data_IF_298700986880
#
_entry.id   IF_298700986880
#
_cell.length_a   1.000
_cell.length_b   1.000
_cell.length_c   1.000
_cell.angle_alpha   90.00
_cell.angle_beta   90.00
_cell.angle_gamma   90.00
#
_symmetry.space_group_name_H-M   'P 1'
#
loop_
_entity.id
_entity.type
_entity.pdbx_description
1 polymer ?
#
# COMPACT_ATOMS: atom_id res chain seq x y z
N UNK A 1 -29.12 5.22 -13.29
CA UNK A 1 -28.54 6.44 -14.30
C UNK A 1 -27.03 5.89 -14.58
N UNK A 2 -26.14 5.69 -15.83
CA UNK A 2 -24.93 5.37 -15.60
C UNK A 2 -24.17 6.06 -15.17
N UNK A 3 -22.87 6.62 -14.50
CA UNK A 3 -22.41 7.22 -13.58
C UNK A 3 -21.16 6.89 -14.62
N UNK A 4 -20.56 8.26 -15.37
CA UNK A 4 -19.54 7.97 -16.58
C UNK A 4 -18.02 8.86 -15.55
N UNK A 5 -17.54 7.78 -15.52
CA UNK A 5 -16.03 7.88 -14.79
C UNK A 5 -15.31 9.26 -15.49
N UNK A 6 -15.23 10.12 -14.70
CA UNK A 6 -14.54 11.70 -14.94
C UNK A 6 -15.02 12.52 -14.89
N UNK A 7 -14.51 13.51 -13.64
CA UNK A 7 -15.76 14.84 -13.26
C UNK A 7 -16.81 15.33 -12.99
N UNK A 8 -17.70 14.79 -12.47
CA UNK A 8 -18.99 14.97 -12.18
C UNK A 8 -18.84 16.51 -11.62
N UNK A 9 -19.31 17.64 -12.24
CA UNK A 9 -19.59 18.85 -12.41
C UNK A 9 -21.37 18.70 -11.82
N UNK A 10 -21.68 19.18 -10.97
CA UNK A 10 -23.27 19.66 -10.66
C UNK A 10 -23.57 20.57 -10.55
N UNK A 11 -24.26 21.04 -11.21
CA UNK A 11 -24.94 23.05 -10.89
C UNK A 11 -26.50 22.46 -9.74
N UNK A 12 -26.39 23.12 -9.14
CA UNK A 12 -28.04 23.02 -8.24
C UNK A 12 -28.48 24.44 -8.16
N UNK A 13 -29.64 25.08 -8.54
CA UNK A 13 -29.62 26.12 -8.33
C UNK A 13 -30.36 26.84 -6.90
N UNK A 14 -30.51 28.42 -6.80
CA UNK A 14 -30.94 28.59 -5.63
C UNK A 14 -32.21 27.90 -5.08
N UNK A 15 -33.04 27.98 -6.12
CA UNK A 15 -34.48 27.34 -6.12
C UNK A 15 -34.65 25.55 -5.53
N UNK A 16 -33.29 24.58 -6.56
CA UNK A 16 -33.14 23.60 -5.95
C UNK A 16 -32.75 23.54 -4.85
N UNK A 17 -31.52 24.54 -4.18
CA UNK A 17 -30.96 23.88 -2.84
C UNK A 17 -32.33 24.53 -1.54
N UNK A 18 -33.21 25.20 -1.83
CA UNK A 18 -34.16 26.07 -1.21
C UNK A 18 -35.06 24.42 -1.26
N UNK A 19 -35.25 23.91 -1.98
CA UNK A 19 -36.49 22.39 -1.83
C UNK A 19 -35.67 21.54 -1.27
N UNK A 20 -34.32 21.45 -1.51
CA UNK A 20 -33.64 20.47 -0.96
C UNK A 20 -33.42 20.58 0.86
N UNK A 21 -33.00 21.60 1.02
CA UNK A 21 -32.83 21.91 2.49
C UNK A 21 -34.14 21.53 3.02
N UNK A 22 -35.30 22.38 3.07
CA UNK A 22 -36.80 22.23 3.27
C UNK A 22 -37.21 20.49 3.96
N UNK A 23 -36.59 19.99 2.67
CA UNK A 23 -36.91 18.32 2.89
C UNK A 23 -36.44 17.57 3.92
N UNK A 24 -34.81 18.20 3.77
CA UNK A 24 -33.83 17.84 4.53
C UNK A 24 -34.28 18.48 6.23
N UNK A 25 -34.61 19.28 6.10
CA UNK A 25 -34.30 19.80 7.72
C UNK A 25 -35.75 20.25 8.38
N UNK A 26 -36.62 20.04 7.59
CA UNK A 26 -38.09 20.55 7.56
C UNK A 26 -38.52 21.67 8.02
N UNK A 27 -37.46 22.73 7.65
CA UNK A 27 -37.90 24.44 8.11
C UNK A 27 -37.69 25.17 7.05
N UNK A 28 -38.51 25.89 6.82
CA UNK A 28 -39.14 26.96 6.28
C UNK A 28 -38.67 28.51 6.13
N UNK A 29 -37.35 28.83 5.17
CA UNK A 29 -36.74 30.06 5.67
C UNK A 29 -37.63 31.36 4.84
N UNK A 30 -38.61 30.64 3.92
CA UNK A 30 -39.11 31.88 3.12
C UNK A 30 -40.40 32.86 4.52
N UNK A 31 -40.96 31.82 5.40
CA UNK A 31 -41.68 32.75 6.62
C UNK A 31 -41.04 33.58 7.50
N UNK A 32 -39.72 33.65 7.52
CA UNK A 32 -38.74 34.39 8.65
C UNK A 32 -37.64 35.42 7.60
N UNK A 33 -37.66 35.19 6.15
CA UNK A 33 -36.52 35.94 5.61
C UNK A 33 -37.60 36.48 4.51
N UNK A 34 -37.60 37.58 3.60
CA UNK A 34 -38.09 38.13 2.37
C UNK A 34 -37.76 37.53 1.32
N UNK A 35 -36.68 37.10 1.19
CA UNK A 35 -35.76 36.77 0.13
C UNK A 35 -35.05 35.33 0.44
N UNK A 36 -34.94 34.71 -0.67
CA UNK A 36 -33.79 33.21 -0.70
C UNK A 36 -32.41 33.73 -0.13
N UNK A 37 -32.07 33.13 1.08
CA UNK A 37 -30.44 33.29 1.00
C UNK A 37 -29.64 32.67 0.80
N UNK A 38 -29.90 31.35 -0.15
CA UNK A 38 -29.56 30.82 -0.89
C UNK A 38 -28.31 31.03 -2.08
N UNK A 39 -27.45 30.94 -2.46
CA UNK A 39 -27.05 30.80 -4.21
C UNK A 39 -26.79 29.59 -4.88
N UNK A 40 -26.75 29.67 -6.17
CA UNK A 40 -26.43 29.10 -6.91
C UNK A 40 -24.67 28.23 -6.28
N UNK A 41 -24.84 26.80 -6.77
CA UNK A 41 -23.54 26.38 -6.84
C UNK A 41 -23.20 25.07 -7.71
N UNK A 42 -22.27 25.09 -7.41
CA UNK A 42 -21.37 23.68 -8.48
C UNK A 42 -20.26 23.18 -7.34
N UNK A 43 -21.04 21.87 -7.80
CA UNK A 43 -20.76 20.35 -6.86
C UNK A 43 -19.29 19.77 -7.74
N UNK A 44 -18.20 20.15 -7.60
CA UNK A 44 -16.68 19.06 -8.44
C UNK A 44 -16.78 18.06 -7.39
N UNK A 45 -16.72 16.93 -8.30
CA UNK A 45 -15.86 15.44 -7.96
C UNK A 45 -14.59 15.77 -8.56
N UNK A 46 -13.12 15.67 -7.64
CA UNK A 46 -11.80 15.78 -7.50
C UNK A 46 -11.54 14.08 -8.24
N UNK A 47 -10.91 14.17 -9.30
CA UNK A 47 -10.15 12.92 -9.78
C UNK A 47 -9.55 12.16 -8.72
N UNK A 48 -9.19 11.16 -8.17
CA UNK A 48 -8.60 10.28 -7.67
C UNK A 48 -6.64 10.50 -7.47
N UNK A 49 -6.06 10.90 -8.17
CA UNK A 49 -5.25 11.49 -9.00
C UNK A 49 -4.61 12.80 -8.25
N UNK A 50 -5.62 13.86 -8.05
CA UNK A 50 -5.44 15.01 -7.58
C UNK A 50 -5.93 15.21 -6.03
N UNK A 51 -6.20 13.76 -5.22
CA UNK A 51 -6.54 14.27 -3.68
C UNK A 51 -5.86 14.45 -2.59
N UNK A 52 -4.43 14.76 -3.15
CA UNK A 52 -3.50 15.31 -2.06
C UNK A 52 -3.97 16.89 -1.56
N UNK A 53 -3.51 17.03 -0.55
CA UNK A 53 -3.65 18.22 0.07
C UNK A 53 -3.48 18.90 -0.34
N UNK A 54 -1.93 18.95 -0.89
CA UNK A 54 -1.22 20.48 -1.94
C UNK A 54 -2.05 20.30 -2.93
N UNK A 55 -2.42 19.77 -3.92
CA UNK A 55 -3.17 19.46 -5.01
C UNK A 55 -4.99 19.82 -5.00
N UNK A 56 -5.14 19.70 -3.53
CA UNK A 56 -6.81 20.25 -3.33
C UNK A 56 -6.83 21.47 -2.98
N UNK A 57 -5.96 22.00 -2.40
CA UNK A 57 -5.26 23.21 -1.81
C UNK A 57 -5.21 24.46 -3.27
N UNK A 58 -4.31 23.55 -4.09
CA UNK A 58 -3.90 24.19 -5.21
C UNK A 58 -5.24 24.69 -6.41
N UNK A 59 -5.88 23.54 -6.50
CA UNK A 59 -7.53 23.64 -6.95
C UNK A 59 -8.56 24.97 -6.21
N UNK A 60 -8.53 24.90 -5.23
CA UNK A 60 -9.37 25.27 -4.27
C UNK A 60 -9.07 27.16 -4.85
N UNK A 61 -7.61 27.22 -4.47
CA UNK A 61 -7.30 28.32 -4.86
C UNK A 61 -7.16 29.13 -6.43
N UNK A 62 -7.01 28.24 -6.93
CA UNK A 62 -7.58 28.86 -8.50
C UNK A 62 -8.51 29.08 -9.12
N UNK A 63 -9.98 27.84 -8.01
CA UNK A 63 -11.34 28.28 -8.48
C UNK A 63 -11.90 29.51 -7.73
N UNK A 64 -11.37 29.73 -6.36
CA UNK A 64 -11.62 31.12 -5.40
C UNK A 64 -10.99 32.21 -6.51
N UNK A 65 -10.28 32.33 -7.16
CA UNK A 65 -9.76 33.81 -7.63
C UNK A 65 -10.41 33.39 -9.17
N UNK A 66 -11.07 32.56 -9.53
CA UNK A 66 -12.15 33.10 -10.26
C UNK A 66 -13.10 34.34 -10.44
N UNK A 67 -12.80 34.66 -11.39
CA UNK A 67 -14.89 35.95 -11.24
C UNK A 67 -16.00 35.50 -11.34
N UNK A 68 -16.55 35.91 -10.38
CA UNK A 68 -18.22 35.52 -9.95
C UNK A 68 -18.47 34.37 -9.11
N UNK A 69 -16.66 33.42 -8.34
CA UNK A 69 -17.13 33.01 -7.57
C UNK A 69 -17.22 33.56 -6.04
N UNK A 70 -18.51 33.23 -5.36
CA UNK A 70 -18.37 34.18 -3.71
C UNK A 70 -17.34 33.53 -2.69
N UNK A 71 -17.88 31.35 -2.93
CA UNK A 71 -17.19 31.22 -1.69
C UNK A 71 -17.10 29.58 -1.87
N UNK A 72 -15.73 28.80 -2.09
CA UNK A 72 -15.48 27.57 -1.81
C UNK A 72 -15.76 27.01 -0.73
N UNK A 73 -16.00 25.98 -0.22
CA UNK A 73 -16.62 24.86 1.05
C UNK A 73 -15.81 23.86 0.08
N UNK A 74 -14.51 23.19 1.25
CA UNK A 74 -14.27 21.98 0.82
C UNK A 74 -13.94 21.56 1.92
N UNK A 75 -14.03 19.70 2.86
CA UNK A 75 -13.65 19.33 4.27
C UNK A 75 -12.30 19.11 3.92
N UNK A 76 -11.63 20.28 4.34
CA UNK A 76 -10.15 20.39 4.43
C UNK A 76 -9.93 19.66 5.66
N UNK A 77 -10.49 20.14 7.03
CA UNK A 77 -10.57 19.31 8.35
C UNK A 77 -10.14 18.10 8.28
N UNK A 78 -11.25 16.98 7.19
CA UNK A 78 -11.22 15.38 7.29
C UNK A 78 -10.09 15.51 6.37
N UNK A 79 -10.23 15.88 5.17
CA UNK A 79 -8.95 15.27 4.12
C UNK A 79 -7.65 15.15 5.00
N UNK A 80 -7.39 16.47 5.85
CA UNK A 80 -6.31 16.77 6.60
C UNK A 80 -6.22 15.74 7.71
N UNK A 81 -7.23 15.62 8.46
CA UNK A 81 -6.91 14.31 9.35
C UNK A 81 -7.18 12.96 8.85
N UNK A 82 -7.72 12.79 8.03
CA UNK A 82 -7.39 11.54 7.17
C UNK A 82 -6.12 11.08 6.98
N UNK A 83 -5.62 12.30 6.10
CA UNK A 83 -4.04 12.18 5.36
C UNK A 83 -2.93 11.78 6.58
N UNK A 84 -3.06 12.42 8.11
CA UNK A 84 -2.25 12.68 9.03
C UNK A 84 -2.64 11.31 9.55
N UNK A 85 -3.70 10.65 9.50
CA UNK A 85 -3.65 9.50 10.20
C UNK A 85 -3.11 8.43 9.41
N UNK A 86 -3.48 8.16 7.89
CA UNK A 86 -2.65 7.63 7.51
C UNK A 86 -1.37 7.54 7.37
N UNK A 87 -0.78 8.49 7.71
CA UNK A 87 0.50 8.74 7.42
C UNK A 87 1.10 8.56 8.85
N UNK A 88 0.49 8.22 9.82
CA UNK A 88 0.71 7.84 11.49
C UNK A 88 0.55 6.42 11.05
N UNK A 89 -0.84 6.06 10.38
CA UNK A 89 -0.64 4.22 10.51
C UNK A 89 0.44 3.52 9.87
N UNK A 90 0.82 4.45 8.36
CA UNK A 90 1.76 3.69 7.82
C UNK A 90 3.13 3.84 8.13
N UNK A 91 3.55 5.15 9.19
CA UNK A 91 4.50 4.95 10.01
C UNK A 91 5.15 3.62 10.68
N UNK A 92 4.10 3.29 11.64
CA UNK A 92 3.11 2.53 12.38
C UNK A 92 3.81 1.24 11.87
N UNK A 93 3.10 0.54 10.94
CA UNK A 93 2.98 -0.53 10.15
C UNK A 93 4.32 -0.10 9.48
N UNK A 94 4.72 0.38 8.62
CA UNK A 94 6.76 0.11 8.66
C UNK A 94 7.77 0.07 9.54
N UNK A 95 7.33 0.17 11.10
CA UNK A 95 7.95 -0.26 12.09
C UNK A 95 7.37 -1.72 12.05
N UNK A 96 6.65 -2.37 12.15
CA UNK A 96 6.21 -3.25 12.36
C UNK A 96 7.09 -4.52 11.12
N UNK A 97 6.84 -4.19 9.96
CA UNK A 97 7.28 -4.58 8.94
C UNK A 97 9.33 -4.85 9.02
N UNK A 98 9.60 -3.70 9.80
CA UNK A 98 11.47 -3.55 9.59
C UNK A 98 11.55 -4.37 10.65
N UNK A 99 10.89 -4.80 11.88
CA UNK A 99 11.14 -5.54 12.99
C UNK A 99 11.02 -7.11 12.13
N UNK A 100 9.84 -7.25 11.51
CA UNK A 100 9.63 -8.63 11.11
C UNK A 100 10.73 -9.20 10.50
N UNK A 101 11.16 -7.92 9.12
CA UNK A 101 12.51 -8.39 8.24
C UNK A 101 13.55 -8.96 8.93
N UNK A 102 14.13 -7.74 10.04
CA UNK A 102 14.83 -8.50 11.07
C UNK A 102 14.54 -10.08 11.82
N UNK A 103 13.89 -10.12 12.31
CA UNK A 103 13.39 -11.61 12.20
C UNK A 103 13.40 -13.07 11.40
N UNK A 104 13.01 -12.43 9.80
CA UNK A 104 13.55 -13.11 9.34
C UNK A 104 15.22 -13.89 8.80
N UNK A 105 15.62 -12.59 8.60
CA UNK A 105 17.22 -12.45 8.16
C UNK A 105 17.36 -13.53 9.63
N UNK A 106 17.31 -13.10 10.66
CA UNK A 106 17.39 -13.83 12.17
C UNK A 106 17.76 -15.26 12.22
N UNK A 107 16.41 -15.47 11.60
CA UNK A 107 16.14 -16.96 11.18
C UNK A 107 16.82 -17.45 9.90
N UNK A 108 16.66 -17.50 9.00
CA UNK A 108 17.53 -17.40 8.04
C UNK A 108 18.74 -17.70 7.92
N UNK A 109 19.40 -17.05 8.99
CA UNK A 109 20.60 -17.08 9.12
C UNK A 109 20.79 -18.26 10.25
N UNK A 110 20.45 -18.47 11.19
CA UNK A 110 20.35 -19.84 11.81
C UNK A 110 19.99 -21.24 11.06
N UNK A 111 18.91 -20.79 10.33
CA UNK A 111 18.68 -22.29 9.27
C UNK A 111 20.23 -22.32 8.55
N UNK A 112 20.21 -21.68 7.80
CA UNK A 112 21.43 -21.60 6.92
C UNK A 112 22.91 -22.85 7.73
N UNK A 113 23.14 -21.62 9.38
CA UNK A 113 24.25 -22.00 9.77
C UNK A 113 23.73 -23.73 10.18
N UNK A 114 22.92 -23.85 10.85
CA UNK A 114 22.38 -25.34 11.27
C UNK A 114 22.65 -26.41 9.93
N UNK A 115 22.35 -26.17 8.63
CA UNK A 115 22.71 -26.73 7.54
C UNK A 115 23.62 -26.83 6.89
N UNK A 116 24.47 -25.89 6.68
CA UNK A 116 25.76 -25.90 6.86
C UNK A 116 26.79 -26.87 8.00
N UNK A 117 26.40 -26.82 9.35
CA UNK A 117 27.40 -27.21 10.34
C UNK A 117 26.77 -28.83 9.73
N UNK A 118 25.23 -29.61 9.21
CA UNK A 118 25.28 -30.80 9.09
C UNK A 118 25.92 -31.18 7.77
N UNK A 119 25.83 -30.31 6.95
CA UNK A 119 27.05 -30.53 5.51
C UNK A 119 28.18 -30.66 5.74
N UNK A 120 28.73 -30.34 6.97
CA UNK A 120 30.02 -29.89 6.56
C UNK A 120 31.12 -30.62 5.94
N UNK A 121 30.99 -31.63 6.50
CA UNK A 121 32.23 -32.96 5.79
C UNK A 121 31.99 -32.78 4.09
N UNK A 122 31.09 -32.69 3.31
CA UNK A 122 30.58 -32.67 1.93
C UNK A 122 31.36 -31.49 1.67
N UNK A 123 30.92 -29.98 2.27
CA UNK A 123 31.60 -28.46 1.99
C UNK A 123 33.23 -28.94 2.09
N UNK A 124 33.84 -29.77 2.91
CA UNK A 124 34.93 -29.70 3.42
C UNK A 124 36.04 -30.76 2.16
N UNK A 125 34.80 -31.67 1.78
CA UNK A 125 35.65 -32.96 0.06
C UNK A 125 35.60 -32.02 -0.78
N UNK A 126 34.07 -31.10 -0.94
CA UNK A 126 33.83 -30.06 -2.01
C UNK A 126 35.56 -29.00 -2.13
N UNK A 127 35.90 -28.28 -0.76
CA UNK A 127 37.13 -27.57 -0.86
C UNK A 127 38.18 -28.20 -1.22
N UNK A 128 38.34 -29.94 -0.51
CA UNK A 128 39.90 -30.63 -1.06
C UNK A 128 39.81 -30.80 -2.46
N UNK A 129 39.02 -30.74 -3.49
CA UNK A 129 38.84 -31.22 -4.80
C UNK A 129 38.70 -29.49 -5.71
N UNK A 130 39.15 -28.62 -5.12
CA UNK A 130 39.25 -27.44 -4.99
C UNK A 130 37.63 -26.07 -6.03
N UNK A 131 36.36 -26.94 -5.12
CA UNK A 131 34.76 -26.20 -5.43
C UNK A 131 35.29 -25.00 -5.24
N UNK A 132 35.07 -23.89 -6.19
CA UNK A 132 34.64 -22.30 -5.68
C UNK A 132 33.48 -22.30 -4.93
N UNK A 133 33.90 -21.27 -4.09
CA UNK A 133 32.54 -20.44 -3.05
C UNK A 133 31.37 -20.62 -3.74
N UNK A 134 31.19 -20.47 -5.30
CA UNK A 134 30.06 -19.85 -6.21
C UNK A 134 29.54 -21.57 -6.03
N UNK A 135 30.26 -22.62 -6.25
CA UNK A 135 29.74 -23.85 -6.94
C UNK A 135 29.04 -24.41 -5.53
N UNK A 136 29.50 -24.28 -4.26
CA UNK A 136 28.98 -24.16 -2.72
C UNK A 136 27.80 -23.76 -2.34
N UNK A 137 27.96 -22.51 -2.52
CA UNK A 137 26.84 -21.31 -1.94
C UNK A 137 25.18 -21.92 -3.55
N UNK A 138 25.74 -22.47 -4.77
CA UNK A 138 24.71 -22.25 -5.62
C UNK A 138 23.01 -23.12 -5.16
N UNK A 139 23.57 -24.17 -4.51
CA UNK A 139 22.11 -25.39 -4.22
C UNK A 139 21.25 -24.68 -2.85
N UNK A 140 22.19 -23.59 -2.08
CA UNK A 140 21.71 -23.11 -0.95
C UNK A 140 20.37 -21.82 -1.33
N UNK A 141 21.56 -21.07 -2.67
CA UNK A 141 20.75 -19.60 -3.24
C UNK A 141 19.27 -20.28 -4.09
N UNK A 142 19.72 -21.51 -4.70
CA UNK A 142 17.96 -21.60 -5.86
C UNK A 142 16.88 -22.11 -4.62
N UNK A 143 17.23 -23.02 -3.69
CA UNK A 143 16.30 -23.29 -2.61
C UNK A 143 16.06 -22.17 -1.88
N UNK A 144 16.94 -21.18 -1.50
CA UNK A 144 16.28 -19.75 -1.26
C UNK A 144 15.33 -19.16 -2.02
N UNK A 145 15.76 -19.22 -3.45
CA UNK A 145 14.80 -18.60 -4.43
C UNK A 145 13.59 -18.88 -4.72
N UNK A 146 13.45 -20.16 -5.02
CA UNK A 146 11.96 -21.02 -5.21
C UNK A 146 11.32 -20.72 -3.71
N UNK A 147 11.73 -21.20 -2.35
CA UNK A 147 10.81 -20.75 -1.02
C UNK A 147 10.13 -19.15 -0.56
N UNK A 148 11.19 -18.19 -1.32
CA UNK A 148 10.65 -17.13 -1.33
C UNK A 148 9.81 -16.62 -2.45
N UNK A 149 9.99 -17.01 -3.38
CA UNK A 149 8.83 -16.66 -4.62
C UNK A 149 7.82 -17.90 -3.97
N UNK A 150 7.50 -18.58 -3.62
CA UNK A 150 6.26 -19.59 -2.77
C UNK A 150 5.61 -19.05 -1.81
N UNK A 151 6.69 -18.14 -1.01
CA UNK A 151 5.93 -17.50 0.13
C UNK A 151 5.01 -15.72 -0.19
N UNK A 152 6.04 -15.67 -1.63
CA UNK A 152 5.09 -14.47 -1.64
C UNK A 152 4.04 -14.78 -3.01
N UNK A 153 3.87 -15.98 -3.26
CA UNK A 153 2.45 -16.59 -4.00
C UNK A 153 1.95 -17.01 -3.02
N UNK A 154 2.16 -17.47 -1.87
CA UNK A 154 1.44 -17.80 -0.70
C UNK A 154 0.59 -16.52 0.09
N UNK A 155 1.66 -15.97 0.35
CA UNK A 155 1.21 -14.43 0.72
C UNK A 155 -0.20 -13.69 -0.18
N UNK A 156 0.11 -13.51 -1.39
CA UNK A 156 -0.60 -13.04 -2.55
C UNK A 156 -2.03 -13.51 -2.27
N UNK A 157 -1.86 -15.24 -2.24
CA UNK A 157 -2.98 -16.03 -2.32
C UNK A 157 -3.92 -15.46 -1.22
N UNK A 158 -3.65 -15.63 -0.38
CA UNK A 158 -3.84 -15.11 1.24
C UNK A 158 -4.62 -13.83 1.28
N UNK A 159 -3.88 -12.68 0.59
CA UNK A 159 -4.22 -11.19 0.16
C UNK A 159 -5.43 -11.14 -0.34
N UNK A 160 -5.14 -12.29 -1.35
CA UNK A 160 -6.12 -11.95 -2.74
C UNK A 160 -7.52 -12.91 -1.69
N UNK A 161 -7.47 -13.52 -1.21
CA UNK A 161 -8.90 -14.26 -0.58
C UNK A 161 -9.38 -13.08 0.59
N UNK A 162 -8.38 -12.34 1.78
CA UNK A 162 -9.01 -11.40 2.33
C UNK A 162 -9.87 -10.35 1.68
N UNK A 163 -9.23 -9.72 0.42
CA UNK A 163 -9.81 -8.62 -0.28
C UNK A 163 -11.01 -9.84 -1.10
N UNK A 164 -10.96 -10.87 -1.02
CA UNK A 164 -12.47 -11.01 -1.97
C UNK A 164 -13.87 -11.33 -0.95
N UNK A 165 -13.62 -11.62 0.57
CA UNK A 165 -13.83 -11.79 1.55
C UNK A 165 -14.33 -10.22 1.96
N UNK A 166 -13.67 -9.02 2.15
CA UNK A 166 -13.84 -7.82 2.23
C UNK A 166 -14.89 -7.38 1.36
N UNK A 167 -14.94 -7.68 0.37
CA UNK A 167 -15.55 -7.41 -0.97
C UNK A 167 -17.50 -7.68 -0.60
N UNK A 168 -17.42 -9.04 -0.17
CA UNK A 168 -18.82 -9.64 -0.06
C UNK A 168 -19.30 -9.04 1.43
N UNK A 169 -18.80 -8.21 2.23
CA UNK A 169 -19.11 -8.22 3.55
C UNK A 169 -19.14 -6.67 3.95
N UNK A 170 -18.45 -5.62 3.19
CA UNK A 170 -18.94 -4.24 3.15
C UNK A 170 -18.97 -3.68 1.47
N UNK A 171 -19.99 -2.64 1.86
CA UNK A 171 -20.85 -2.14 0.58
C UNK A 171 -20.22 -1.20 -0.24
N UNK A 172 -19.61 -0.45 -1.17
CA UNK A 172 -18.70 -0.24 -1.84
C UNK A 172 -16.99 -0.24 -1.76
N UNK A 173 -16.76 -1.36 -1.39
CA UNK A 173 -15.21 -1.48 -1.50
C UNK A 173 -14.49 -1.96 -2.65
N UNK A 174 -15.58 -2.40 -3.18
CA UNK A 174 -15.16 -3.07 -4.80
C UNK A 174 -15.30 -1.84 -5.37
N UNK A 175 -15.73 -0.54 -5.73
CA UNK A 175 -15.42 0.14 -6.04
C UNK A 175 -14.10 1.03 -5.65
N UNK A 176 -13.51 0.75 -4.99
CA UNK A 176 -12.26 1.69 -4.07
C UNK A 176 -10.84 0.69 -4.76
N UNK A 177 -11.26 -0.43 -5.81
CA UNK A 177 -10.34 -1.78 -5.72
C UNK A 177 -9.65 -1.20 -7.36
N UNK A 178 -8.59 -0.77 -7.64
CA UNK A 178 -7.44 -0.59 -9.09
C UNK A 178 -7.03 -2.24 -9.40
N UNK A 179 -7.13 -2.58 -9.89
CA UNK A 179 -6.91 -3.90 -10.60
C UNK A 179 -5.64 -3.90 -11.00
N UNK A 180 -4.66 -2.75 -11.73
CA UNK A 180 -3.77 -2.92 -11.99
C UNK A 180 -2.62 -2.36 -10.69
N UNK A 181 -2.96 -1.34 -10.37
CA UNK A 181 -1.78 -1.86 -8.32
C UNK A 181 -2.24 -2.83 -7.84
N UNK A 182 -3.14 -4.01 -7.93
CA UNK A 182 -3.45 -4.99 -7.64
C UNK A 182 -1.85 -6.18 -7.98
N UNK A 183 -2.21 -5.71 -9.75
CA UNK A 183 -1.14 -6.94 -10.22
C UNK A 183 -0.07 -6.72 -9.72
N UNK A 184 0.70 -5.43 -9.61
CA UNK A 184 2.06 -4.94 -9.30
C UNK A 184 2.41 -5.30 -7.87
N UNK A 185 1.25 -5.33 -6.89
CA UNK A 185 1.52 -5.70 -5.80
C UNK A 185 1.92 -6.96 -5.56
N UNK A 186 0.95 -7.94 -6.08
CA UNK A 186 1.53 -9.21 -5.85
C UNK A 186 2.07 -9.77 -6.48
N UNK A 187 2.99 -9.04 -7.63
CA UNK A 187 3.99 -9.63 -8.62
C UNK A 187 5.45 -8.56 -7.59
N UNK A 188 5.10 -7.94 -7.29
CA UNK A 188 6.20 -7.13 -5.85
C UNK A 188 6.25 -7.93 -4.76
N UNK A 189 5.40 -8.44 -4.29
CA UNK A 189 5.23 -9.69 -2.86
C UNK A 189 6.13 -10.95 -3.68
N UNK A 190 5.91 -11.24 -4.71
CA UNK A 190 7.08 -12.45 -4.90
C UNK A 190 7.92 -11.79 -5.37
N UNK A 191 8.22 -10.75 -6.22
CA UNK A 191 10.00 -10.50 -6.12
C UNK A 191 10.35 -10.10 -4.89
N UNK A 192 9.82 -9.54 -4.55
CA UNK A 192 10.47 -9.05 -2.94
C UNK A 192 10.52 -10.26 -2.03
N UNK A 193 9.60 -11.41 -1.43
CA UNK A 193 9.85 -12.82 -0.90
C UNK A 193 10.87 -13.15 -1.72
N UNK A 194 11.37 -13.33 -3.01
CA UNK A 194 12.54 -14.59 -3.77
C UNK A 194 13.83 -13.20 -3.60
N UNK A 195 13.97 -11.90 -4.06
CA UNK A 195 15.16 -11.09 -3.59
C UNK A 195 15.60 -11.07 -1.78
N UNK A 196 14.80 -10.62 -1.18
CA UNK A 196 15.04 -11.14 0.52
C UNK A 196 15.70 -12.37 1.13
N UNK A 197 15.16 -13.62 0.22
CA UNK A 197 15.80 -14.47 0.85
C UNK A 197 16.62 -15.03 0.04
N UNK A 198 17.11 -14.95 -1.30
CA UNK A 198 17.73 -14.78 -1.42
C UNK A 198 18.77 -13.94 -0.71
N UNK A 199 19.24 -12.25 -0.51
CA UNK A 199 20.15 -12.11 -0.20
C UNK A 199 20.13 -12.36 1.07
N UNK A 200 18.94 -12.38 1.71
CA UNK A 200 19.85 -13.20 3.55
C UNK A 200 20.63 -14.55 3.54
N UNK A 201 20.17 -15.53 2.14
CA UNK A 201 20.84 -16.38 2.41
C UNK A 201 22.62 -16.51 1.85
N UNK A 202 22.32 -15.52 0.58
CA UNK A 202 23.65 -15.42 0.15
C UNK A 202 24.55 -14.77 1.57
N UNK A 203 24.10 -13.81 2.45
CA UNK A 203 25.32 -13.18 3.03
C UNK A 203 25.44 -13.87 4.47
N UNK A 204 24.20 -14.94 4.55
CA UNK A 204 24.48 -15.86 5.43
C UNK A 204 25.39 -17.48 4.99
N UNK A 205 25.82 -17.63 4.04
CA UNK A 205 25.97 -18.61 3.30
C UNK A 205 27.76 -17.81 3.35
N UNK A 206 28.32 -16.58 2.78
CA UNK A 206 29.54 -15.98 2.71
C UNK A 206 29.83 -15.91 3.81
N UNK A 207 29.11 -15.57 4.85
CA UNK A 207 29.70 -15.30 6.01
C UNK A 207 30.51 -16.72 6.48
N UNK A 208 29.58 -17.79 6.30
CA UNK A 208 30.00 -18.78 7.01
C UNK A 208 31.26 -19.66 6.08
N UNK A 209 31.32 -19.68 4.94
CA UNK A 209 32.63 -19.66 4.13
C UNK A 209 34.10 -18.97 4.05
N UNK A 210 33.69 -17.95 4.72
CA UNK A 210 34.92 -16.83 5.14
C UNK A 210 35.20 -17.59 6.74
N UNK A 211 34.70 -17.66 7.35
CA UNK A 211 35.12 -18.31 8.52
C UNK A 211 36.05 -19.66 8.07
N UNK A 212 37.26 -19.31 9.26
CA UNK A 212 38.68 -19.87 9.07
C UNK A 212 38.24 -21.40 9.52
N UNK A 213 38.63 -22.35 9.07
CA UNK A 213 38.84 -23.79 9.56
C UNK A 213 38.67 -24.31 11.23
N UNK A 214 39.32 -23.17 11.47
CA UNK A 214 40.15 -23.73 12.96
C UNK A 214 38.99 -22.99 14.05
N UNK A 215 37.98 -21.67 13.59
CA UNK A 215 36.67 -21.50 14.22
C UNK A 215 35.37 -22.10 14.39
N UNK A 216 35.60 -23.45 13.82
CA UNK A 216 34.55 -24.30 13.13
C UNK A 216 34.71 -25.37 14.25
N UNK A 217 35.87 -25.31 14.93
CA UNK A 217 35.64 -26.53 16.34
C UNK A 217 35.96 -26.14 17.49
#
# INVERSE_FOLDING_TARGET
MKREEGTSLLFISQEEAAASFLEDTGEDFTKFLDDNPLRDSYTLAIAEEYQTSEEIQEIVTAIRDMDGVFEVTYMSDLVESINENLLKVSLVMGGFIAILIITVIMLINNTIRLALFSQRFLIRSMQLVGATRGFIRKPFLSRAFFFGALSGILASAILYGIIEYTKANIDGFAMLQNYELLYYLFGGLVLAGAMLSVFSTLRAVNKYLNMSLDELY
#
